data_IF_851653357381
#
_entry.id   IF_851653357381
#
_cell.length_a   1.000
_cell.length_b   1.000
_cell.length_c   1.000
_cell.angle_alpha   90.00
_cell.angle_beta   90.00
_cell.angle_gamma   90.00
#
_symmetry.space_group_name_H-M   'P 1'
#
loop_
_entity.id
_entity.type
_entity.pdbx_description
1 polymer ?
#
# COMPACT_ATOMS: atom_id res chain seq x y z
N UNK A 1 -16.05 -13.23 -37.20
CA UNK A 1 -16.83 -13.24 -35.55
C UNK A 1 -16.05 -12.11 -34.87
N UNK A 2 -15.91 -10.49 -35.21
CA UNK A 2 -14.49 -9.92 -34.16
C UNK A 2 -15.32 -10.04 -32.44
N UNK A 3 -13.75 -9.78 -32.25
CA UNK A 3 -13.97 -10.24 -30.41
C UNK A 3 -14.98 -8.05 -29.86
N UNK A 4 -15.91 -9.16 -29.08
CA UNK A 4 -16.77 -7.86 -28.26
C UNK A 4 -15.69 -6.43 -28.13
N UNK A 5 -15.77 -5.18 -28.40
CA UNK A 5 -15.23 -4.18 -27.76
C UNK A 5 -15.11 -4.45 -26.22
N UNK A 6 -13.62 -3.79 -25.93
CA UNK A 6 -13.83 -4.07 -24.26
C UNK A 6 -14.64 -2.71 -23.77
N UNK A 7 -15.00 -3.29 -22.41
CA UNK A 7 -15.60 -2.42 -21.60
C UNK A 7 -15.20 -1.14 -21.10
N UNK A 8 -15.27 0.27 -21.13
CA UNK A 8 -13.83 1.19 -20.44
C UNK A 8 -13.56 1.30 -19.68
N UNK A 9 -12.26 1.52 -19.73
CA UNK A 9 -11.32 1.14 -18.26
C UNK A 9 -12.00 2.42 -17.28
N UNK A 10 -11.72 1.94 -15.83
CA UNK A 10 -12.02 3.07 -15.01
C UNK A 10 -11.18 4.57 -14.95
N UNK A 11 -11.14 5.26 -14.94
CA UNK A 11 -10.86 6.73 -15.75
C UNK A 11 -9.45 6.63 -14.15
N UNK A 12 -9.53 6.16 -13.21
CA UNK A 12 -8.48 5.70 -12.10
C UNK A 12 -7.50 5.20 -12.35
N UNK A 13 -7.14 4.26 -13.76
CA UNK A 13 -6.45 3.84 -14.37
C UNK A 13 -5.41 4.61 -15.63
N UNK A 14 -6.68 5.12 -16.18
CA UNK A 14 -6.61 5.93 -17.54
C UNK A 14 -6.09 7.85 -17.89
N UNK A 15 -6.57 8.33 -16.14
CA UNK A 15 -6.33 9.91 -15.91
C UNK A 15 -5.73 9.92 -14.67
N UNK A 16 -4.06 10.35 -14.89
CA UNK A 16 -3.17 11.39 -14.03
C UNK A 16 -2.04 11.60 -14.75
N UNK A 17 -1.31 12.19 -13.50
CA UNK A 17 -0.19 12.70 -14.40
C UNK A 17 1.48 12.36 -13.14
N UNK A 18 0.84 11.66 -12.07
CA UNK A 18 2.04 11.44 -10.76
C UNK A 18 1.78 9.75 -10.89
N UNK A 19 3.19 9.55 -11.05
CA UNK A 19 3.15 7.87 -10.64
C UNK A 19 2.92 7.20 -8.95
N UNK A 20 2.54 6.38 -9.15
CA UNK A 20 1.88 6.02 -7.76
C UNK A 20 0.87 6.86 -6.65
N UNK A 21 0.71 7.84 -7.76
CA UNK A 21 -1.09 8.16 -6.91
C UNK A 21 -2.37 7.30 -6.57
N UNK A 22 -1.87 6.53 -7.38
CA UNK A 22 -3.10 5.60 -7.96
C UNK A 22 -2.56 3.88 -7.73
N UNK A 23 -2.36 3.26 -6.66
CA UNK A 23 -2.00 2.14 -6.76
C UNK A 23 -2.70 0.54 -6.29
N UNK A 24 -2.05 -0.49 -6.83
CA UNK A 24 -3.14 -1.55 -6.30
C UNK A 24 -1.66 -2.35 -5.38
N UNK A 25 -2.44 -2.79 -4.38
CA UNK A 25 -1.43 -3.97 -3.75
C UNK A 25 -2.14 -5.21 -3.50
N UNK A 26 -0.91 -6.23 -3.51
CA UNK A 26 -1.19 -7.44 -3.45
C UNK A 26 0.05 -8.18 -2.96
N UNK A 27 -0.35 -9.59 -2.37
CA UNK A 27 0.79 -10.41 -1.70
C UNK A 27 0.97 -11.18 -3.14
N UNK A 28 2.30 -12.05 -3.16
CA UNK A 28 2.57 -13.04 -3.82
C UNK A 28 3.62 -13.85 -3.06
N UNK A 29 3.37 -15.08 -3.20
CA UNK A 29 4.12 -16.05 -2.22
C UNK A 29 3.28 -17.36 -1.63
N UNK A 30 3.99 -18.66 -1.33
CA UNK A 30 4.86 -18.05 -0.76
C UNK A 30 6.23 -18.42 -1.57
N UNK A 31 7.48 -17.63 -1.36
CA UNK A 31 8.51 -18.18 -1.64
C UNK A 31 9.36 -19.02 -0.91
N UNK A 32 9.90 -19.86 -1.18
CA UNK A 32 10.87 -20.44 -0.18
C UNK A 32 12.45 -20.23 -0.60
N UNK A 33 13.07 -20.10 0.54
CA UNK A 33 14.17 -19.63 0.52
C UNK A 33 15.84 -20.46 1.63
N UNK A 34 17.01 -20.74 1.39
CA UNK A 34 17.51 -21.20 2.26
C UNK A 34 18.71 -20.17 3.15
N UNK A 35 18.20 -20.20 4.21
CA UNK A 35 18.62 -19.34 5.07
C UNK A 35 20.10 -19.89 5.73
N UNK A 36 19.96 -20.93 5.68
CA UNK A 36 21.80 -21.79 6.25
C UNK A 36 21.41 -23.13 5.52
N UNK A 37 22.33 -23.63 5.78
CA UNK A 37 22.99 -25.20 5.43
C UNK A 37 21.53 -26.18 5.85
N UNK A 38 20.63 -25.86 6.57
CA UNK A 38 19.83 -26.94 7.34
C UNK A 38 18.22 -25.39 7.39
N UNK A 39 18.13 -24.99 7.58
CA UNK A 39 17.05 -24.32 7.66
C UNK A 39 16.59 -23.23 6.22
N UNK A 40 15.80 -23.65 5.77
CA UNK A 40 14.93 -23.09 5.24
C UNK A 40 13.55 -22.16 5.72
N UNK A 41 13.48 -21.45 5.04
CA UNK A 41 12.65 -20.52 5.65
C UNK A 41 11.42 -20.21 4.78
N UNK A 42 10.36 -19.20 4.43
CA UNK A 42 9.43 -18.63 3.98
C UNK A 42 9.30 -17.18 3.52
N UNK A 43 9.41 -16.34 2.25
CA UNK A 43 9.31 -15.24 2.41
C UNK A 43 7.68 -14.73 1.75
N UNK A 44 7.52 -13.61 1.58
CA UNK A 44 6.01 -12.95 1.02
C UNK A 44 6.93 -11.67 -0.26
N UNK A 45 6.74 -11.80 -1.28
CA UNK A 45 6.66 -10.17 -2.05
C UNK A 45 5.06 -9.23 -1.63
N UNK A 46 5.41 -8.24 -1.11
CA UNK A 46 4.55 -7.43 -1.31
C UNK A 46 4.59 -6.75 -3.14
N UNK A 47 3.62 -6.27 -3.38
CA UNK A 47 3.58 -5.69 -4.75
C UNK A 47 2.69 -5.13 -5.43
N UNK A 48 3.31 -3.75 -5.17
CA UNK A 48 2.92 -2.24 -5.00
C UNK A 48 2.60 -1.56 -6.38
N UNK A 49 1.74 -2.18 -7.58
CA UNK A 49 1.26 -1.84 -8.52
C UNK A 49 0.46 -0.41 -8.68
N UNK A 50 1.33 0.66 -9.82
CA UNK A 50 0.91 1.40 -10.26
C UNK A 50 -0.34 1.72 -11.42
N UNK A 51 -1.54 2.22 -11.13
CA UNK A 51 -2.65 2.03 -12.23
C UNK A 51 -2.27 2.93 -13.27
N UNK A 52 -1.52 4.21 -12.79
CA UNK A 52 -1.02 4.65 -14.26
C UNK A 52 -0.12 4.21 -14.84
N UNK A 53 0.83 4.09 -14.17
CA UNK A 53 2.37 3.88 -15.33
C UNK A 53 2.78 2.25 -15.42
N UNK A 54 2.21 1.55 -14.70
CA UNK A 54 2.08 0.04 -14.88
C UNK A 54 3.27 -0.25 -14.44
N UNK A 55 4.49 0.57 -13.30
CA UNK A 55 5.39 0.32 -12.91
C UNK A 55 5.02 -0.95 -11.58
N UNK A 56 6.00 -0.91 -10.80
CA UNK A 56 5.69 -2.35 -10.07
C UNK A 56 6.98 -1.81 -9.13
N UNK A 57 6.42 -1.74 -7.71
CA UNK A 57 7.71 -1.46 -6.35
C UNK A 57 7.31 -2.84 -5.68
N UNK A 58 8.40 -3.57 -5.64
CA UNK A 58 8.26 -5.02 -4.98
C UNK A 58 9.16 -4.86 -3.87
N UNK A 59 8.88 -5.04 -2.14
CA UNK A 59 9.39 -5.53 -1.32
C UNK A 59 8.79 -6.42 -0.62
N UNK A 60 10.28 -7.54 0.17
CA UNK A 60 10.05 -9.23 0.35
C UNK A 60 9.97 -8.49 2.31
N UNK A 61 8.80 -9.50 2.46
CA UNK A 61 8.33 -9.79 3.52
C UNK A 61 8.71 -10.58 4.61
N UNK A 62 9.04 -11.06 5.28
CA UNK A 62 9.52 -12.39 6.21
C UNK A 62 7.73 -13.12 6.83
N UNK A 63 6.94 -12.34 7.04
CA UNK A 63 5.35 -12.74 7.08
C UNK A 63 4.56 -11.93 6.33
N UNK A 64 2.87 -13.09 6.32
CA UNK A 64 2.21 -11.75 5.92
C UNK A 64 1.34 -10.87 7.03
N UNK A 65 2.63 -11.07 8.34
CA UNK A 65 1.91 -10.00 9.42
C UNK A 65 1.25 -8.74 9.46
N UNK A 66 1.01 -7.98 9.87
CA UNK A 66 0.16 -6.59 9.46
C UNK A 66 1.32 -5.61 9.73
N UNK A 67 2.18 -5.68 10.62
CA UNK A 67 3.28 -4.75 10.87
C UNK A 67 4.07 -5.16 9.87
N UNK A 68 4.42 -6.18 9.07
CA UNK A 68 5.21 -6.63 8.21
C UNK A 68 4.99 -5.72 7.14
N UNK A 69 3.51 -5.34 6.64
CA UNK A 69 3.04 -4.60 5.32
C UNK A 69 2.86 -3.32 5.95
N UNK A 70 3.00 -2.87 7.09
CA UNK A 70 3.17 -1.77 7.43
C UNK A 70 4.09 -0.69 7.33
N UNK A 71 5.01 -1.70 7.79
CA UNK A 71 6.75 -1.57 7.61
C UNK A 71 6.99 -1.56 6.22
N UNK A 72 6.90 -1.94 5.09
CA UNK A 72 6.56 -2.22 3.93
C UNK A 72 6.65 -0.88 3.07
N UNK A 73 5.04 -0.52 3.31
CA UNK A 73 4.14 0.55 2.84
C UNK A 73 4.60 2.04 3.68
N UNK A 74 5.40 2.04 4.46
CA UNK A 74 6.21 3.47 5.10
C UNK A 74 7.46 3.50 4.41
N UNK A 75 8.31 1.97 4.19
CA UNK A 75 9.53 2.03 3.12
C UNK A 75 8.59 2.63 1.56
N UNK A 76 7.59 2.30 1.08
CA UNK A 76 7.29 2.55 -0.60
C UNK A 76 7.02 4.02 -0.33
N UNK A 77 6.16 4.66 0.92
CA UNK A 77 5.78 6.14 0.78
C UNK A 77 6.99 6.60 0.53
N UNK A 78 8.09 6.28 1.43
CA UNK A 78 9.73 7.35 2.05
C UNK A 78 10.25 7.17 0.22
N UNK A 79 9.99 6.21 -0.42
CA UNK A 79 10.68 6.08 -1.93
C UNK A 79 9.96 6.57 -2.92
N UNK A 80 8.76 6.16 -2.79
CA UNK A 80 7.47 6.80 -4.02
C UNK A 80 6.62 7.76 -4.05
N UNK A 81 6.59 8.08 -2.59
CA UNK A 81 5.56 9.12 -2.32
C UNK A 81 4.21 8.65 -1.79
N UNK A 82 3.77 9.69 -1.28
CA UNK A 82 2.43 9.12 -0.55
C UNK A 82 1.25 8.66 -1.65
N UNK A 83 0.88 7.75 -1.45
CA UNK A 83 -0.28 7.50 -2.75
C UNK A 83 -1.90 7.81 -2.27
N UNK A 84 -2.32 8.63 -3.11
CA UNK A 84 -3.96 8.98 -2.87
C UNK A 84 -4.73 7.91 -2.49
N UNK A 85 -5.23 6.93 -3.28
CA UNK A 85 -5.37 5.73 -3.43
C UNK A 85 -4.88 4.57 -3.28
N UNK A 86 -5.55 3.47 -2.27
CA UNK A 86 -4.89 2.37 -2.38
C UNK A 86 -5.59 1.68 -2.50
N UNK A 87 -5.79 0.11 -3.81
CA UNK A 87 -6.50 -0.67 -3.90
C UNK A 87 -6.18 -1.88 -3.07
N UNK A 88 -6.69 -2.69 -2.44
CA UNK A 88 -6.35 -4.21 -1.85
C UNK A 88 -7.41 -5.17 -2.53
N UNK A 89 -6.32 -6.27 -1.87
CA UNK A 89 -8.23 -7.34 -1.97
C UNK A 89 -8.68 -7.06 -0.28
N UNK A 90 -9.53 -8.46 -0.05
CA UNK A 90 -9.78 -8.68 1.19
C UNK A 90 -9.51 -8.93 2.20
N UNK A 91 -7.81 -9.46 2.24
CA UNK A 91 -6.82 -9.93 3.08
C UNK A 91 -6.70 -9.62 4.29
N UNK A 92 -6.58 -10.49 5.17
CA UNK A 92 -7.10 -9.83 6.49
C UNK A 92 -5.93 -8.88 7.16
N UNK A 93 -4.51 -9.07 6.95
CA UNK A 93 -3.80 -8.07 6.61
C UNK A 93 -3.83 -6.95 6.32
N UNK A 94 -4.18 -6.82 5.17
CA UNK A 94 -5.05 -5.11 4.67
C UNK A 94 -6.02 -4.58 5.64
N UNK A 95 -6.90 -5.36 5.91
CA UNK A 95 -7.89 -4.86 6.74
C UNK A 95 -7.55 -4.25 7.68
N UNK A 96 -6.34 -5.25 8.61
CA UNK A 96 -6.38 -4.79 10.00
C UNK A 96 -4.97 -3.47 9.48
N UNK A 97 -4.39 -3.49 8.57
CA UNK A 97 -3.55 -2.19 8.25
C UNK A 97 -4.66 -0.93 7.77
N UNK A 98 -5.18 -1.22 7.13
CA UNK A 98 -6.56 -0.01 7.02
C UNK A 98 -7.33 0.25 8.37
N UNK A 99 -7.56 -0.48 9.66
CA UNK A 99 -7.85 -0.25 10.52
C UNK A 99 -6.97 0.54 11.40
N UNK A 100 -5.62 0.20 11.31
CA UNK A 100 -4.75 0.85 11.96
C UNK A 100 -3.92 2.56 10.97
N UNK A 101 -4.36 2.53 10.07
CA UNK A 101 -4.29 3.79 9.44
C UNK A 101 -5.07 4.85 9.50
N UNK A 102 -6.61 4.22 9.17
CA UNK A 102 -7.61 5.12 9.97
C UNK A 102 -7.49 5.78 11.40
N UNK A 103 -6.59 4.96 12.27
CA UNK A 103 -6.24 5.14 13.61
C UNK A 103 -5.64 6.42 13.54
N UNK A 104 -4.27 6.29 13.51
CA UNK A 104 -3.52 7.25 12.84
C UNK A 104 -4.15 8.40 11.93
N UNK A 105 -4.71 8.40 11.44
CA UNK A 105 -5.19 9.36 10.46
C UNK A 105 -6.50 10.37 11.22
N UNK A 106 -7.09 10.10 12.08
CA UNK A 106 -7.78 10.57 13.12
C UNK A 106 -6.86 11.36 14.58
N UNK A 107 -5.42 10.82 14.86
CA UNK A 107 -4.73 11.16 15.59
C UNK A 107 -3.89 12.52 15.16
N UNK A 108 -3.20 12.25 13.48
CA UNK A 108 -3.01 13.79 12.57
C UNK A 108 -3.93 14.54 12.60
N UNK A 109 -5.19 14.55 12.08
CA UNK A 109 -6.66 15.43 12.35
C UNK A 109 -6.21 16.60 13.20
N UNK A 110 -6.47 15.46 14.87
CA UNK A 110 -6.45 16.30 15.85
C UNK A 110 -5.28 16.93 16.35
N UNK A 111 -3.65 15.99 16.03
CA UNK A 111 -2.68 17.08 16.20
C UNK A 111 -2.67 18.86 15.31
N UNK A 112 -3.36 18.15 14.32
CA UNK A 112 -3.64 19.33 13.21
C UNK A 112 -3.82 20.99 13.98
N UNK A 113 -5.82 20.23 14.61
CA UNK A 113 -6.64 21.15 15.18
C UNK A 113 -5.84 21.91 16.54
N UNK A 114 -4.88 20.99 17.19
CA UNK A 114 -4.30 21.41 17.80
C UNK A 114 -4.01 22.50 17.67
N UNK A 115 -2.58 22.36 16.47
CA UNK A 115 -1.92 23.14 16.05
C UNK A 115 -2.41 24.63 15.89
N UNK A 116 -3.51 24.55 15.29
CA UNK A 116 -4.30 25.72 14.39
C UNK A 116 -5.25 26.14 15.76
N UNK A 117 -5.41 25.71 16.90
CA UNK A 117 -5.77 26.06 18.09
C UNK A 117 -4.92 27.48 19.05
N UNK A 118 -5.25 28.85 18.53
CA UNK A 118 -4.94 29.81 19.11
C UNK A 118 -5.32 29.76 20.14
N UNK A 119 -4.96 28.90 21.60
CA UNK A 119 -5.27 29.91 22.74
C UNK A 119 -4.72 31.51 23.26
N UNK A 120 -5.75 31.92 22.71
CA UNK A 120 -5.59 33.51 23.36
C UNK A 120 -6.11 33.08 24.89
N UNK A 121 -4.95 33.22 25.57
CA UNK A 121 -5.35 33.83 27.11
C UNK A 121 -4.65 34.08 27.72
N UNK A 122 -4.33 35.92 27.27
CA UNK A 122 -4.08 37.06 28.36
C UNK A 122 -5.25 38.28 28.08
#
# INVERSE_FOLDING_TARGET
MGDPASGPLRSSRTTGNTPYSVIGVDFAGPIRYRASKKVEKTAYLVVFACSLTRGVHLELLESLETEEFLQSFKRFIARRGRPSVVYSDNGATFKAAVTWLRKVRKEEKFHEALCNLRLFGD
#
